data_IF_845070391380
#
_entry.id   IF_845070391380
#
_cell.length_a   1.000
_cell.length_b   1.000
_cell.length_c   1.000
_cell.angle_alpha   90.00
_cell.angle_beta   90.00
_cell.angle_gamma   90.00
#
_symmetry.space_group_name_H-M   'P 1'
#
loop_
_entity.id
_entity.type
_entity.pdbx_description
1 polymer ?
#
# COMPACT_ATOMS: atom_id res chain seq x y z
N UNK A 1 -15.72 13.34 -9.83
CA UNK A 1 -15.05 11.74 -9.87
C UNK A 1 -14.04 11.45 -8.74
N UNK A 2 -13.46 12.16 -8.17
CA UNK A 2 -12.79 12.09 -6.47
C UNK A 2 -13.73 11.08 -6.09
N UNK A 3 -13.13 10.03 -5.21
CA UNK A 3 -13.93 9.26 -4.68
C UNK A 3 -13.60 9.07 -3.29
N UNK A 4 -14.39 9.42 -2.25
CA UNK A 4 -14.58 9.82 -1.12
C UNK A 4 -15.06 8.81 -0.33
N UNK A 5 -14.62 7.90 0.70
CA UNK A 5 -15.20 6.80 1.29
C UNK A 5 -16.06 7.15 2.68
N UNK A 6 -16.72 6.85 2.90
CA UNK A 6 -16.90 7.44 4.30
C UNK A 6 -16.94 7.25 5.22
N UNK A 7 -16.12 5.86 5.99
CA UNK A 7 -15.58 5.17 6.30
C UNK A 7 -13.90 5.82 6.85
N UNK A 8 -13.50 6.67 5.83
CA UNK A 8 -12.11 7.20 6.34
C UNK A 8 -12.24 8.31 7.13
N UNK A 9 -11.77 8.26 8.06
CA UNK A 9 -11.73 8.88 9.46
C UNK A 9 -10.43 10.04 9.28
N UNK A 10 -9.51 9.97 9.02
CA UNK A 10 -8.35 10.49 8.36
C UNK A 10 -7.45 9.88 7.11
N UNK A 11 -6.94 11.17 6.73
CA UNK A 11 -6.03 10.78 4.93
C UNK A 11 -4.57 11.04 5.65
N UNK A 12 -3.76 9.99 5.53
CA UNK A 12 -2.49 9.15 5.73
C UNK A 12 -1.81 9.51 4.69
N UNK A 13 -2.07 9.59 3.62
CA UNK A 13 -1.23 9.97 1.97
C UNK A 13 -1.68 9.69 0.95
N UNK A 14 -1.36 11.10 -0.12
CA UNK A 14 -1.89 11.21 -1.37
C UNK A 14 -0.74 10.53 -2.55
N UNK A 15 -1.57 9.34 -3.21
CA UNK A 15 -0.73 9.51 -4.10
C UNK A 15 -1.53 9.61 -5.97
N UNK A 16 -0.61 9.16 -6.94
CA UNK A 16 -1.18 9.62 -8.19
C UNK A 16 -2.71 9.06 -8.42
N UNK A 17 -2.46 7.77 -7.98
CA UNK A 17 -3.63 7.03 -8.48
C UNK A 17 -4.64 6.44 -7.54
N UNK A 18 -4.08 6.90 -6.07
CA UNK A 18 -5.40 6.29 -5.22
C UNK A 18 -4.49 7.14 -4.14
N UNK A 19 -5.54 7.16 -2.92
CA UNK A 19 -5.31 7.76 -1.31
C UNK A 19 -5.10 6.18 -0.26
N UNK A 20 -4.52 6.76 0.93
CA UNK A 20 -4.49 6.14 1.70
C UNK A 20 -5.22 7.01 2.78
N UNK A 21 -6.13 6.27 3.54
CA UNK A 21 -6.82 6.72 4.84
C UNK A 21 -6.97 5.81 5.80
N UNK A 22 -7.19 6.15 7.36
CA UNK A 22 -7.39 5.37 8.39
C UNK A 22 -8.88 5.20 8.17
N UNK A 23 -9.63 3.91 8.34
CA UNK A 23 -10.71 3.56 8.67
C UNK A 23 -11.05 3.68 10.02
N UNK A 24 -9.96 3.45 11.15
CA UNK A 24 -10.16 2.89 12.35
C UNK A 24 -8.76 2.68 13.09
N UNK A 25 -9.22 1.63 13.98
CA UNK A 25 -8.09 1.25 15.38
C UNK A 25 -7.10 0.82 14.53
N UNK A 26 -5.77 0.84 14.30
CA UNK A 26 -4.91 -0.78 13.60
C UNK A 26 -5.25 -1.01 11.64
N UNK A 27 -6.19 0.02 11.30
CA UNK A 27 -6.70 -0.33 9.61
C UNK A 27 -6.57 1.04 8.83
N UNK A 28 -5.55 0.35 7.53
CA UNK A 28 -5.60 1.65 6.75
C UNK A 28 -6.14 0.74 5.34
N UNK A 29 -7.05 1.83 4.40
CA UNK A 29 -7.62 1.84 3.45
C UNK A 29 -6.96 2.47 2.27
N UNK A 30 -6.09 1.73 1.54
CA UNK A 30 -5.99 2.04 -0.15
C UNK A 30 -7.00 2.20 -1.07
N UNK A 31 -7.64 3.10 -1.51
CA UNK A 31 -8.57 3.22 -2.14
C UNK A 31 -8.49 4.19 -3.37
N UNK A 32 -8.79 3.97 -4.50
CA UNK A 32 -8.48 4.35 -5.49
C UNK A 32 -8.77 6.39 -5.89
N UNK A 33 -8.47 7.05 -6.68
CA UNK A 33 -8.57 8.13 -6.25
C UNK A 33 -10.06 8.55 -7.31
N UNK A 34 -10.79 7.34 -8.40
CA UNK A 34 -11.35 7.89 -9.03
C UNK A 34 -12.79 7.04 -8.62
N UNK A 35 -14.08 7.77 -8.75
CA UNK A 35 -15.02 6.66 -8.51
C UNK A 35 -15.38 6.06 -9.77
N UNK A 36 -14.50 5.39 -11.01
CA UNK A 36 -14.92 4.86 -12.05
C UNK A 36 -16.53 4.30 -12.06
N UNK A 37 -16.52 3.42 -11.16
CA UNK A 37 -17.77 2.65 -11.39
C UNK A 37 -19.04 3.55 -11.21
N UNK A 38 -19.28 4.65 -10.82
CA UNK A 38 -20.25 5.62 -11.17
C UNK A 38 -20.41 6.55 -12.24
N UNK A 39 -19.49 6.22 -13.12
CA UNK A 39 -18.93 6.83 -14.34
C UNK A 39 -18.65 6.20 -15.50
N UNK A 40 -19.26 5.12 -16.02
CA UNK A 40 -19.43 3.80 -17.11
C UNK A 40 -18.69 4.58 -18.28
N UNK A 41 -18.36 5.79 -18.75
CA UNK A 41 -17.64 6.59 -19.78
C UNK A 41 -16.72 7.30 -19.54
N UNK A 42 -15.87 6.91 -17.95
CA UNK A 42 -15.09 7.78 -17.55
C UNK A 42 -13.89 7.11 -18.17
N UNK A 43 -13.29 6.02 -18.68
CA UNK A 43 -11.74 4.70 -19.30
C UNK A 43 -12.01 5.42 -20.28
N UNK A 44 -12.54 5.96 -21.19
CA UNK A 44 -13.02 5.85 -22.85
C UNK A 44 -12.76 7.65 -22.73
N UNK A 45 -13.44 8.27 -22.01
CA UNK A 45 -12.73 9.95 -21.68
C UNK A 45 -11.49 10.45 -20.97
N UNK A 46 -11.45 9.60 -20.25
CA UNK A 46 -10.38 10.25 -19.69
C UNK A 46 -8.97 8.77 -19.92
N UNK A 47 -8.00 9.10 -20.23
CA UNK A 47 -6.62 8.07 -19.85
C UNK A 47 -6.48 7.87 -18.54
N UNK A 48 -6.22 8.85 -17.44
CA UNK A 48 -5.68 9.03 -16.45
C UNK A 48 -6.87 7.74 -15.57
N UNK A 49 -7.98 7.85 -15.86
CA UNK A 49 -8.65 6.50 -15.25
C UNK A 49 -8.86 5.68 -15.34
N UNK A 50 -8.78 5.01 -16.57
CA UNK A 50 -8.14 3.77 -17.45
C UNK A 50 -7.04 3.29 -16.55
N UNK A 51 -5.70 4.09 -16.28
CA UNK A 51 -4.44 3.85 -16.12
C UNK A 51 -4.52 3.08 -14.84
N UNK A 52 -5.47 4.57 -14.41
CA UNK A 52 -5.34 4.41 -12.89
C UNK A 52 -6.31 3.33 -12.54
N UNK A 53 -7.51 2.65 -13.03
CA UNK A 53 -8.17 1.18 -12.92
C UNK A 53 -7.39 0.34 -13.24
N UNK A 54 -6.23 -0.01 -14.19
CA UNK A 54 -6.10 -1.09 -14.69
C UNK A 54 -4.75 -1.65 -13.82
N UNK A 55 -4.00 -0.06 -13.39
CA UNK A 55 -2.99 -0.61 -12.09
C UNK A 55 -4.00 -1.00 -10.94
N UNK A 56 -4.94 -0.67 -10.37
CA UNK A 56 -5.29 -1.15 -9.04
C UNK A 56 -5.69 -2.27 -9.03
N UNK A 57 -6.47 -2.43 -10.14
CA UNK A 57 -6.77 -4.04 -10.66
C UNK A 57 -5.67 -4.78 -10.50
N UNK A 58 -4.44 -4.97 -11.15
CA UNK A 58 -3.62 -5.22 -11.15
C UNK A 58 -2.60 -5.79 -9.66
N UNK A 59 -2.75 -4.63 -8.74
CA UNK A 59 -2.07 -4.66 -7.42
C UNK A 59 -3.12 -4.97 -6.65
N UNK A 60 -4.69 -5.73 -6.64
CA UNK A 60 -5.67 -6.84 -6.03
C UNK A 60 -4.86 -7.84 -6.54
N UNK A 61 -4.64 -8.23 -7.47
CA UNK A 61 -3.95 -9.28 -7.80
C UNK A 61 -2.76 -10.16 -7.53
N UNK A 62 -1.84 -8.69 -7.33
CA UNK A 62 -0.91 -8.82 -6.69
C UNK A 62 -1.00 -9.46 -5.30
N UNK A 63 -1.59 -8.79 -4.38
CA UNK A 63 -1.58 -8.66 -3.01
C UNK A 63 -2.23 -10.09 -2.56
N UNK A 64 -3.10 -10.45 -3.64
CA UNK A 64 -3.74 -11.79 -3.46
C UNK A 64 -2.57 -13.21 -3.80
N UNK A 65 -1.80 -12.59 -4.24
CA UNK A 65 -0.94 -14.47 -4.52
C UNK A 65 0.28 -14.00 -3.79
N UNK A 66 0.55 -12.66 -2.87
CA UNK A 66 1.49 -12.39 -1.84
C UNK A 66 1.09 -13.16 -0.67
N UNK A 67 0.09 -13.09 -0.21
CA UNK A 67 -0.84 -13.80 0.86
C UNK A 67 -0.30 -13.27 2.10
N UNK A 68 0.38 -14.11 3.06
CA UNK A 68 0.30 -13.19 4.74
C UNK A 68 2.17 -14.04 4.45
N UNK A 69 2.74 -12.73 4.86
CA UNK A 69 4.42 -12.98 4.96
C UNK A 69 4.66 -11.91 6.38
N UNK A 70 5.49 -12.42 6.96
CA UNK A 70 5.94 -11.49 8.04
C UNK A 70 6.61 -10.02 8.00
N UNK A 71 7.00 -10.05 6.96
CA UNK A 71 7.77 -8.88 6.03
C UNK A 71 7.14 -8.15 5.34
N UNK A 72 6.05 -8.44 4.90
CA UNK A 72 5.10 -7.47 4.15
C UNK A 72 3.88 -6.98 5.32
N UNK A 73 3.36 -5.51 4.84
CA UNK A 73 2.17 -5.41 5.58
C UNK A 73 1.00 -6.20 5.29
N UNK A 74 -0.11 -6.75 6.64
CA UNK A 74 -1.36 -7.85 6.45
C UNK A 74 -2.09 -7.14 5.24
N UNK A 75 -2.33 -7.77 4.72
CA UNK A 75 -3.71 -7.46 3.50
C UNK A 75 -4.80 -7.75 3.78
N UNK A 76 -6.12 -7.18 4.73
CA UNK A 76 -6.84 -7.89 5.28
C UNK A 76 -7.98 -8.28 4.20
N UNK A 77 -7.96 -7.88 2.94
CA UNK A 77 -8.87 -8.11 1.74
C UNK A 77 -9.39 -6.98 1.16
N UNK A 78 -10.61 -6.65 0.44
CA UNK A 78 -11.16 -5.87 -0.55
C UNK A 78 -12.09 -5.11 0.53
N UNK A 79 -12.33 -4.27 0.18
CA UNK A 79 -13.39 -2.96 0.63
C UNK A 79 -14.38 -2.96 -0.42
N UNK A 80 -15.76 -2.71 -0.30
CA UNK A 80 -16.73 -2.20 -1.17
C UNK A 80 -16.79 -0.55 -1.15
N UNK A 81 -17.01 0.01 -2.60
CA UNK A 81 -17.17 -0.61 -3.68
C UNK A 81 -16.17 -0.59 -4.34
N UNK A 82 -14.55 -0.05 -3.90
CA UNK A 82 -13.47 -0.37 -4.41
C UNK A 82 -12.82 0.40 -3.31
N UNK A 83 -11.29 -1.26 -2.87
CA UNK A 83 -10.62 -0.40 -1.89
C UNK A 83 -9.41 -1.71 -1.44
N UNK A 84 -8.59 -1.47 -1.28
CA UNK A 84 -7.43 -2.26 -0.47
C UNK A 84 -7.44 -2.44 1.68
N UNK A 85 -7.67 -3.15 2.48
CA UNK A 85 -7.53 -3.26 3.62
C UNK A 85 -6.01 -3.70 4.14
N UNK A 86 -5.59 -2.63 4.86
CA UNK A 86 -4.42 -3.29 5.68
C UNK A 86 -4.18 -3.11 7.27
N UNK A 87 -3.70 -3.96 7.48
CA UNK A 87 -3.06 -3.63 9.05
C UNK A 87 -1.97 -2.42 9.14
N UNK A 88 -2.62 -1.18 9.61
CA UNK A 88 -1.40 -0.34 10.36
C UNK A 88 -0.24 -0.87 10.83
N UNK A 89 0.50 -0.24 10.08
CA UNK A 89 2.30 -0.84 11.17
C UNK A 89 2.50 0.32 12.15
N UNK A 90 2.88 -0.45 13.32
CA UNK A 90 2.90 0.53 14.95
C UNK A 90 3.73 1.81 14.80
N UNK A 91 4.55 2.00 13.61
CA UNK A 91 5.20 3.01 13.93
C UNK A 91 5.08 3.86 12.60
N UNK A 92 3.95 3.68 12.11
CA UNK A 92 3.25 4.81 10.93
C UNK A 92 4.49 4.37 9.78
N UNK A 93 4.45 5.77 9.34
CA UNK A 93 5.82 5.89 8.09
C UNK A 93 7.12 5.67 8.21
N UNK A 94 7.78 4.60 7.51
CA UNK A 94 8.80 4.52 7.33
C UNK A 94 10.22 5.68 7.81
N UNK A 95 10.14 6.72 6.25
CA UNK A 95 10.81 7.98 5.97
C UNK A 95 10.35 8.40 7.12
N UNK A 96 9.21 9.05 8.05
CA UNK A 96 9.59 9.90 9.15
C UNK A 96 9.94 8.78 10.56
N UNK A 97 10.04 7.94 10.48
CA UNK A 97 10.34 7.45 11.25
C UNK A 97 11.74 7.43 11.06
N UNK A 98 12.22 7.03 9.99
CA UNK A 98 13.92 7.07 10.22
C UNK A 98 14.72 8.72 10.31
N UNK A 99 13.74 9.35 9.62
CA UNK A 99 14.44 11.04 9.48
C UNK A 99 14.35 11.27 11.26
N UNK A 100 13.50 10.67 12.03
CA UNK A 100 13.64 11.42 13.51
C UNK A 100 14.46 10.83 14.42
N UNK A 101 14.42 9.40 14.04
CA UNK A 101 15.19 8.40 14.74
C UNK A 101 16.47 8.02 14.44
N UNK A 102 16.69 8.03 12.86
CA UNK A 102 18.09 7.27 12.80
C UNK A 102 19.32 7.94 13.65
N UNK A 103 19.47 9.00 13.76
CA UNK A 103 20.55 9.57 14.28
C UNK A 103 20.66 8.83 16.30
N UNK A 104 19.73 8.34 16.44
CA UNK A 104 19.32 7.64 18.13
C UNK A 104 19.53 6.25 17.47
N UNK A 105 19.78 5.62 16.79
CA UNK A 105 19.42 4.08 16.01
C UNK A 105 20.93 3.29 16.20
N UNK A 106 20.81 2.20 16.83
CA UNK A 106 21.98 1.32 17.09
C UNK A 106 22.54 0.96 16.06
N UNK A 107 24.24 0.47 15.66
CA UNK A 107 24.06 -0.45 14.37
C UNK A 107 23.20 -1.71 14.11
N UNK A 108 22.98 -2.20 15.50
CA UNK A 108 22.05 -3.57 15.36
C UNK A 108 20.64 -3.47 15.23
N UNK A 109 19.83 -2.19 15.38
CA UNK A 109 18.73 -2.11 14.87
C UNK A 109 18.78 -1.56 13.49
N UNK A 110 19.70 -1.22 12.82
CA UNK A 110 19.75 -0.70 11.59
C UNK A 110 20.01 -2.08 10.84
N UNK A 111 20.82 -3.00 11.27
CA UNK A 111 21.56 -4.10 11.21
C UNK A 111 20.25 -5.16 10.78
N UNK A 112 19.52 -5.05 11.45
CA UNK A 112 18.17 -6.37 11.20
C UNK A 112 17.20 -5.46 10.71
N UNK A 113 17.04 -4.11 10.54
CA UNK A 113 15.93 -3.59 9.48
C UNK A 113 16.79 -4.22 8.20
N UNK A 114 17.47 -4.17 7.35
CA UNK A 114 18.13 -3.78 6.28
C UNK A 114 18.41 -5.51 6.26
N UNK A 115 18.42 -6.73 7.09
CA UNK A 115 17.72 -8.05 6.92
C UNK A 115 16.26 -8.36 6.58
N UNK A 116 15.65 -7.52 7.61
CA UNK A 116 13.97 -7.88 7.57
C UNK A 116 13.55 -7.38 5.87
N UNK A 117 14.25 -6.10 5.54
CA UNK A 117 13.72 -5.33 3.90
C UNK A 117 14.56 -6.23 2.23
N UNK A 118 15.96 -6.82 3.24
CA UNK A 118 16.12 -7.88 2.10
C UNK A 118 15.36 -9.64 2.24
N UNK A 119 14.70 -9.76 3.26
CA UNK A 119 13.68 -11.07 3.66
C UNK A 119 12.72 -10.72 2.65
N UNK A 120 12.07 -9.36 2.98
CA UNK A 120 11.02 -9.24 1.85
C UNK A 120 10.90 -9.04 0.81
N UNK A 121 12.26 -8.51 -0.19
CA UNK A 121 12.12 -8.39 -1.27
C UNK A 121 12.77 -9.72 -1.79
N UNK A 122 13.64 -10.60 -1.25
CA UNK A 122 13.49 -11.95 -1.86
C UNK A 122 12.28 -13.02 -1.45
N UNK A 123 11.33 -12.66 -0.90
CA UNK A 123 10.00 -13.16 -0.75
C UNK A 123 9.26 -12.94 -2.19
N UNK A 124 9.31 -11.51 -2.37
CA UNK A 124 8.73 -10.50 -3.61
C UNK A 124 9.00 -11.06 -4.41
N UNK A 125 10.67 -11.31 -5.04
CA UNK A 125 11.16 -12.33 -6.19
C UNK A 125 10.79 -13.55 -6.37
N UNK A 126 10.29 -14.29 -5.11
CA UNK A 126 9.75 -15.40 -5.30
C UNK A 126 8.05 -15.69 -5.83
N UNK A 127 7.73 -14.71 -5.99
CA UNK A 127 6.26 -14.57 -6.76
C UNK A 127 6.38 -14.71 -7.76
N UNK A 128 4.95 -15.46 -8.12
CA UNK A 128 4.73 -15.78 -9.81
C UNK A 128 5.06 -14.47 -10.53
N UNK A 129 4.83 -13.13 -9.85
CA UNK A 129 4.31 -11.63 -10.63
C UNK A 129 5.76 -11.40 -10.43
N UNK A 130 7.30 -11.36 -10.34
CA UNK A 130 8.10 -10.55 -9.57
C UNK A 130 7.85 -9.09 -10.02
N UNK A 131 7.88 -8.77 -11.43
CA UNK A 131 8.18 -7.14 -11.78
C UNK A 131 6.52 -6.46 -11.46
N UNK A 132 5.14 -7.06 -11.48
CA UNK A 132 4.20 -6.41 -10.75
C UNK A 132 4.46 -6.14 -8.67
N UNK A 133 4.86 -7.08 -8.85
CA UNK A 133 4.98 -7.26 -6.97
C UNK A 133 6.09 -6.42 -6.83
N UNK A 134 7.21 -6.34 -7.56
CA UNK A 134 7.97 -4.63 -7.40
C UNK A 134 7.41 -3.40 -7.25
N UNK A 135 6.88 -3.36 -8.26
CA UNK A 135 6.35 -2.05 -8.55
C UNK A 135 4.81 -1.81 -7.91
N UNK A 136 4.03 -3.14 -7.57
CA UNK A 136 2.83 -2.29 -6.46
C UNK A 136 3.44 -2.40 -4.70
N UNK A 137 5.16 -2.81 -4.89
CA UNK A 137 5.87 -2.53 -3.49
C UNK A 137 6.42 -1.12 -3.51
N UNK A 138 6.94 -0.69 -4.47
CA UNK A 138 7.88 0.80 -4.63
C UNK A 138 6.85 1.42 -3.99
N UNK A 139 5.35 1.41 -4.21
CA UNK A 139 4.26 2.39 -3.78
C UNK A 139 3.90 1.96 -2.20
N UNK A 140 4.26 0.98 -1.24
CA UNK A 140 3.88 0.23 -0.10
C UNK A 140 5.15 0.24 0.61
N UNK A 141 6.12 -0.04 0.10
CA UNK A 141 7.77 -0.28 1.06
C UNK A 141 8.03 0.99 1.55
N UNK A 142 7.80 2.04 0.76
CA UNK A 142 7.98 3.51 1.27
C UNK A 142 7.20 3.97 2.65
N UNK A 143 6.22 3.28 2.68
CA UNK A 143 4.99 4.59 3.28
C UNK A 143 4.12 3.89 4.05
N UNK A 144 3.89 2.06 4.72
CA UNK A 144 3.31 1.27 5.38
C UNK A 144 3.89 0.05 6.31
N UNK A 145 5.04 -0.25 6.16
CA UNK A 145 5.54 -0.89 7.11
C UNK A 145 7.02 -0.52 7.76
N UNK A 146 6.68 -0.82 8.89
CA UNK A 146 7.13 -2.23 9.85
C UNK A 146 6.86 -1.91 11.18
N UNK A 147 6.43 -3.18 11.50
CA UNK A 147 6.51 -3.37 13.54
C UNK A 147 6.46 -4.90 13.82
N UNK A 148 7.55 -4.45 14.46
CA UNK A 148 8.58 -5.60 15.57
C UNK A 148 8.88 -6.35 14.57
#
# INVERSE_FOLDING_TARGET
>A
MDYQPQEVVAIIHHSTNAIIGRLGDNIVLKYPRYAWWDFPDAEQKHRAVRDAKASFLIEGEVLKLLGDHPRIVKFLGRSDPEGFKFAEADKGNLQQYIDGSFHTMTPEIQAAWRLQAAEAIAYLRKSPLPYLAYRASSTFNRELSWSR
#
